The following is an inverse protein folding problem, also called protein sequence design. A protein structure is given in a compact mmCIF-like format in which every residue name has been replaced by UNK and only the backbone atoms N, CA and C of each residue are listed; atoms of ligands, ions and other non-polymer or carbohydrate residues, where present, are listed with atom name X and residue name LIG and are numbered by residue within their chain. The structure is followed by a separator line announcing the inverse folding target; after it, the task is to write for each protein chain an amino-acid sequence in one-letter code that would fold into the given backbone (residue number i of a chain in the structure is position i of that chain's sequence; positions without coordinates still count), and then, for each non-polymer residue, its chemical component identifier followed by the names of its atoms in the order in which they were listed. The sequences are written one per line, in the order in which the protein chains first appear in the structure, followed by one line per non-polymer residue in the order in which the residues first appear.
data_IF_854080030484
#
_entry.id   IF_854080030484
#
_cell.length_a   1.000
_cell.length_b   1.000
_cell.length_c   1.000
_cell.angle_alpha   90.00
_cell.angle_beta   90.00
_cell.angle_gamma   90.00
#
_symmetry.space_group_name_H-M   'P 1'
#
loop_
_entity.id
_entity.type
_entity.pdbx_description
1 polymer ?
#
# COMPACT_ATOMS: atom_id res chain seq x y z
N UNK A 1 21.58 -10.05 40.03
CA UNK A 1 20.60 -9.77 38.83
C UNK A 1 21.68 -8.92 38.94
N UNK A 2 22.32 -8.77 37.38
CA UNK A 2 22.48 -7.62 36.92
C UNK A 2 21.62 -6.65 36.13
N UNK A 3 21.54 -5.10 37.01
CA UNK A 3 21.00 -4.44 36.51
C UNK A 3 21.03 -4.54 34.72
N UNK A 4 19.44 -4.73 34.05
CA UNK A 4 19.41 -4.82 33.10
C UNK A 4 19.03 -3.64 32.54
N UNK A 5 20.38 -3.14 31.31
CA UNK A 5 20.14 -1.64 31.23
C UNK A 5 19.01 -1.43 30.23
N UNK A 6 18.42 -0.38 29.99
CA UNK A 6 16.87 -0.28 29.26
C UNK A 6 17.60 -0.73 27.58
N UNK A 7 16.70 -1.30 26.95
CA UNK A 7 16.67 -0.56 25.70
C UNK A 7 16.84 0.02 24.79
N UNK A 8 17.97 0.38 24.26
CA UNK A 8 17.79 1.97 23.40
C UNK A 8 17.22 1.58 22.03
N UNK A 9 16.79 2.71 22.00
CA UNK A 9 16.14 2.48 20.42
C UNK A 9 16.77 3.86 19.40
N UNK A 10 17.10 3.69 18.66
CA UNK A 10 17.48 4.96 17.17
C UNK A 10 16.53 4.64 16.27
N UNK A 11 16.00 6.02 15.80
CA UNK A 11 15.73 6.27 14.64
C UNK A 11 16.25 6.85 13.73
N UNK A 12 16.63 6.62 12.47
CA UNK A 12 17.22 6.98 11.42
C UNK A 12 16.12 7.75 10.02
N UNK A 13 16.31 8.30 9.18
CA UNK A 13 15.84 9.09 8.15
C UNK A 13 16.82 9.77 7.16
N UNK A 14 16.19 9.95 6.36
CA UNK A 14 17.28 10.61 5.06
C UNK A 14 16.10 11.69 5.23
N UNK A 15 16.54 12.96 4.58
CA UNK A 15 15.86 14.30 4.56
C UNK A 15 16.06 15.04 2.83
N UNK A 16 15.30 15.64 2.65
CA UNK A 16 15.45 16.79 1.55
C UNK A 16 14.55 17.99 1.57
N UNK A 17 14.16 19.07 2.06
CA UNK A 17 13.05 20.06 1.71
C UNK A 17 11.93 19.80 2.40
N UNK A 18 11.68 18.76 3.73
CA UNK A 18 10.82 18.82 4.71
C UNK A 18 10.77 19.50 6.01
N UNK A 19 10.97 20.51 6.13
CA UNK A 19 10.99 21.16 7.20
C UNK A 19 9.31 21.29 7.83
N UNK A 20 8.55 21.19 6.83
CA UNK A 20 7.06 21.37 7.15
C UNK A 20 6.12 19.59 8.06
N UNK A 21 7.15 19.04 8.07
CA UNK A 21 7.01 17.64 8.82
C UNK A 21 7.57 17.64 10.07
N UNK A 22 8.41 18.68 10.58
CA UNK A 22 9.43 18.37 11.35
C UNK A 22 8.54 18.27 12.55
N UNK A 23 7.43 18.99 13.57
CA UNK A 23 6.67 19.41 14.68
C UNK A 23 6.23 18.02 14.82
N UNK A 24 5.11 17.40 13.79
CA UNK A 24 4.78 16.15 13.72
C UNK A 24 5.62 14.95 14.07
N UNK A 25 6.54 15.07 13.08
CA UNK A 25 7.51 13.81 13.12
C UNK A 25 8.03 13.75 13.93
N UNK A 26 8.86 15.29 14.70
CA UNK A 26 10.04 15.01 16.03
C UNK A 26 8.76 14.28 17.44
N UNK A 27 7.72 14.95 17.18
CA UNK A 27 6.38 14.90 18.69
C UNK A 27 6.24 13.11 18.56
N UNK A 28 6.30 12.60 17.06
CA UNK A 28 5.67 11.11 16.64
C UNK A 28 7.33 10.43 17.68
N UNK A 29 8.29 10.73 17.00
CA UNK A 29 9.55 10.01 17.00
C UNK A 29 10.07 10.22 19.24
N UNK A 30 9.80 10.91 19.38
CA UNK A 30 10.05 11.75 21.30
C UNK A 30 9.21 10.94 22.26
N UNK A 31 7.56 10.44 21.30
CA UNK A 31 6.58 9.96 21.74
C UNK A 31 6.41 10.67 23.86
N UNK A 32 6.66 11.56 23.67
CA UNK A 32 6.84 12.10 25.56
C UNK A 32 8.13 11.28 26.47
N UNK A 33 8.96 10.90 25.59
CA UNK A 33 10.54 10.35 26.28
C UNK A 33 10.27 8.50 26.51
N UNK A 34 9.47 8.97 25.94
CA UNK A 34 9.16 6.49 25.96
C UNK A 34 9.49 6.78 24.28
N UNK A 35 10.10 7.28 23.34
CA UNK A 35 10.27 6.79 21.87
C UNK A 35 11.56 6.87 21.69
N UNK A 36 12.01 7.18 20.91
CA UNK A 36 13.46 7.32 20.38
C UNK A 36 14.70 7.67 21.55
N UNK A 37 15.74 7.25 21.78
CA UNK A 37 16.64 8.04 22.40
C UNK A 37 17.19 8.45 21.64
N UNK A 38 17.79 8.13 20.57
CA UNK A 38 18.55 9.22 19.79
C UNK A 38 18.06 8.97 18.24
N UNK A 39 17.81 10.17 17.20
CA UNK A 39 17.40 10.48 16.44
C UNK A 39 18.86 11.33 15.20
N UNK A 40 18.52 10.18 14.03
CA UNK A 40 20.17 10.12 13.24
C UNK A 40 19.40 10.62 11.71
N UNK A 41 19.97 11.98 11.26
CA UNK A 41 19.04 12.17 10.10
C UNK A 41 20.66 12.92 9.40
N UNK A 42 20.49 12.14 8.19
CA UNK A 42 21.06 12.45 6.86
C UNK A 42 20.31 13.33 5.93
N UNK A 43 20.75 14.53 6.08
CA UNK A 43 20.17 15.68 5.19
C UNK A 43 21.03 15.37 3.55
N UNK A 44 19.95 15.16 2.57
CA UNK A 44 20.49 14.78 1.31
C UNK A 44 20.95 16.80 0.18
N UNK A 45 20.73 17.22 1.04
CA UNK A 45 20.82 18.11 -0.25
C UNK A 45 19.76 19.86 0.37
N UNK A 46 19.14 19.78 1.52
CA UNK A 46 18.58 20.47 1.75
C UNK A 46 18.92 21.73 2.25
N UNK A 47 17.80 23.06 1.71
CA UNK A 47 18.00 24.54 1.99
C UNK A 47 18.67 24.88 3.43
N UNK A 48 19.20 25.61 3.22
CA UNK A 48 20.08 26.49 4.69
C UNK A 48 18.65 26.79 5.56
N UNK A 49 18.61 26.44 6.97
CA UNK A 49 17.67 27.26 7.90
C UNK A 49 17.35 26.25 8.68
N UNK A 50 17.09 24.95 8.15
CA UNK A 50 16.54 23.55 8.00
C UNK A 50 16.72 23.17 9.43
N UNK A 51 17.54 23.13 9.98
CA UNK A 51 18.35 22.54 11.67
C UNK A 51 17.46 23.73 12.92
N UNK A 52 17.78 24.75 12.39
CA UNK A 52 16.99 25.70 13.96
C UNK A 52 15.25 25.23 13.62
N UNK A 53 14.55 25.08 12.67
CA UNK A 53 13.33 24.74 12.60
C UNK A 53 13.19 23.06 13.59
N UNK A 54 14.19 22.55 13.18
CA UNK A 54 14.38 21.12 13.26
C UNK A 54 14.25 21.59 15.15
N UNK A 55 14.92 22.17 15.79
CA UNK A 55 15.35 22.37 16.70
C UNK A 55 14.41 23.27 17.60
N UNK A 56 13.53 23.81 17.03
CA UNK A 56 12.07 25.00 17.31
C UNK A 56 11.26 23.57 17.50
N UNK A 57 10.77 22.60 16.65
CA UNK A 57 9.94 21.25 16.84
C UNK A 57 10.55 20.56 18.26
N UNK A 58 11.64 20.46 18.47
CA UNK A 58 12.34 19.67 19.84
C UNK A 58 11.76 20.31 20.29
N UNK A 59 12.46 21.43 20.73
CA UNK A 59 11.35 22.33 21.88
C UNK A 59 10.11 22.18 22.68
N UNK A 60 9.46 22.61 21.72
CA UNK A 60 7.86 22.31 21.60
C UNK A 60 7.21 21.08 22.46
N UNK A 61 8.50 19.87 22.67
CA UNK A 61 7.93 18.58 22.95
C UNK A 61 9.14 17.88 24.07
N UNK A 62 10.09 19.45 24.55
CA UNK A 62 11.02 19.23 25.49
C UNK A 62 12.18 17.57 24.96
N UNK A 63 12.17 17.58 24.24
CA UNK A 63 13.30 16.92 23.60
C UNK A 63 14.53 17.49 23.63
N UNK A 64 15.82 16.44 24.01
CA UNK A 64 16.73 16.99 24.18
C UNK A 64 17.46 17.12 22.62
N UNK A 65 18.19 18.59 22.53
CA UNK A 65 18.96 18.76 21.26
C UNK A 65 19.99 17.70 20.73
N UNK A 66 20.57 17.23 22.07
CA UNK A 66 21.79 16.07 22.08
C UNK A 66 21.53 14.59 21.75
N UNK A 67 19.84 14.17 21.77
CA UNK A 67 19.86 13.18 21.24
C UNK A 67 19.22 13.17 19.74
N UNK A 68 19.88 14.01 18.92
CA UNK A 68 20.21 13.97 17.87
C UNK A 68 21.60 14.37 16.82
N UNK A 69 21.29 13.28 15.52
CA UNK A 69 23.02 13.34 15.17
C UNK A 69 22.73 13.45 13.69
N UNK A 70 23.50 14.30 13.17
CA UNK A 70 23.19 14.53 12.00
C UNK A 70 24.35 14.53 10.83
N UNK A 71 23.90 14.50 9.72
CA UNK A 71 25.04 14.15 8.73
C UNK A 71 25.02 14.54 7.62
N UNK A 72 25.65 15.38 6.01
CA UNK A 72 24.99 15.73 5.27
C UNK A 72 25.76 15.00 4.01
N UNK A 73 24.61 14.26 3.04
CA UNK A 73 26.11 14.08 1.79
C UNK A 73 25.03 14.31 0.47
N UNK A 74 25.30 14.81 -0.85
CA UNK A 74 24.36 14.88 -1.71
C UNK A 74 24.95 13.70 -2.31
N UNK A 75 23.54 13.06 -3.11
CA UNK A 75 24.35 11.91 -3.98
C UNK A 75 23.93 12.17 -5.75
N UNK A 76 25.33 11.85 -6.35
CA UNK A 76 25.19 12.00 -7.89
C UNK A 76 25.83 10.44 -8.83
N UNK A 77 24.81 9.79 -9.29
CA UNK A 77 23.16 9.84 -9.48
C UNK A 77 22.40 9.73 -7.90
N UNK A 78 21.19 9.95 -8.06
CA UNK A 78 20.43 9.55 -6.61
C UNK A 78 20.24 8.49 -6.11
N UNK A 79 19.99 7.43 -5.31
CA UNK A 79 20.28 6.34 -5.13
C UNK A 79 19.83 6.12 -3.26
N UNK A 80 18.27 5.33 -3.24
CA UNK A 80 17.93 5.46 -1.99
C UNK A 80 18.43 4.37 -0.81
N UNK A 81 18.89 3.26 -0.99
CA UNK A 81 19.82 2.26 -0.53
C UNK A 81 21.00 2.83 -0.38
N UNK A 82 21.71 3.72 -1.02
CA UNK A 82 22.75 4.39 -0.54
C UNK A 82 23.08 5.18 0.84
N UNK A 83 21.75 6.21 0.55
CA UNK A 83 21.36 7.33 1.52
C UNK A 83 20.63 6.71 2.37
N UNK A 84 19.94 5.77 2.46
CA UNK A 84 19.64 4.88 4.08
C UNK A 84 21.01 3.98 4.68
N UNK A 85 21.75 3.45 3.59
CA UNK A 85 22.78 2.89 4.34
C UNK A 85 23.66 3.56 5.32
N UNK A 86 23.94 5.24 4.28
CA UNK A 86 24.86 6.25 5.08
C UNK A 86 23.47 7.18 6.21
N UNK A 87 22.54 6.84 6.09
CA UNK A 87 21.92 7.38 7.33
C UNK A 87 21.38 6.37 8.56
N UNK A 88 21.79 5.32 7.99
CA UNK A 88 21.71 3.88 9.22
C UNK A 88 23.03 4.07 10.00
N UNK A 89 24.03 3.97 9.18
CA UNK A 89 25.48 4.55 9.81
C UNK A 89 26.07 5.44 10.95
N UNK A 90 25.18 6.13 10.74
CA UNK A 90 24.57 7.25 11.77
C UNK A 90 24.43 6.88 13.21
N UNK A 91 23.97 5.58 13.66
CA UNK A 91 23.19 5.24 14.54
C UNK A 91 24.44 4.70 15.30
N UNK A 92 23.96 4.95 16.73
CA UNK A 92 25.24 4.91 17.61
C UNK A 92 25.52 3.49 18.22
N UNK A 93 26.69 2.71 18.64
CA UNK A 93 27.06 1.67 18.44
C UNK A 93 26.13 1.05 20.05
N UNK A 94 25.87 2.24 20.39
CA UNK A 94 25.08 1.49 21.73
C UNK A 94 23.43 0.81 21.67
N UNK A 95 23.42 1.52 20.55
CA UNK A 95 21.96 0.85 20.31
C UNK A 95 21.68 -0.88 20.03
N UNK A 96 20.11 -0.66 20.67
CA UNK A 96 20.17 -2.19 20.70
C UNK A 96 18.65 -2.38 19.38
N UNK A 97 18.01 -1.48 18.91
CA UNK A 97 16.55 -1.45 17.87
C UNK A 97 16.72 -0.17 16.53
N UNK A 98 16.80 -0.58 15.62
CA UNK A 98 17.35 0.66 14.66
C UNK A 98 15.63 0.88 14.20
N UNK A 99 15.12 1.31 14.04
CA UNK A 99 14.00 2.24 13.47
C UNK A 99 14.13 3.22 12.31
N UNK A 100 13.69 2.78 10.77
CA UNK A 100 13.64 3.77 9.76
C UNK A 100 12.16 4.12 9.69
N UNK A 101 12.38 5.32 9.39
CA UNK A 101 11.07 6.23 9.27
C UNK A 101 11.31 7.34 8.27
N UNK A 102 10.63 7.98 7.58
CA UNK A 102 10.58 8.85 6.47
C UNK A 102 10.05 10.15 7.31
N UNK A 103 10.41 11.49 6.65
CA UNK A 103 9.68 12.97 7.92
C UNK A 103 8.39 12.66 7.80
N UNK A 104 7.74 12.01 6.70
CA UNK A 104 5.94 11.96 6.42
C UNK A 104 5.33 10.75 7.05
N UNK A 105 6.15 10.42 7.70
CA UNK A 105 5.70 9.07 8.59
C UNK A 105 5.42 9.34 9.94
N UNK A 106 3.82 8.81 10.65
CA UNK A 106 4.14 8.98 12.33
C UNK A 106 3.68 7.72 12.79
N UNK A 107 4.57 7.98 13.89
CA UNK A 107 4.11 6.58 14.85
C UNK A 107 3.23 6.69 15.94
N UNK A 108 2.30 5.98 15.70
CA UNK A 108 1.33 6.86 17.23
C UNK A 108 1.96 6.46 18.74
N UNK A 109 1.32 7.10 19.17
CA UNK A 109 1.84 6.98 20.77
C UNK A 109 1.63 5.94 21.56
N UNK A 110 2.72 5.48 21.97
CA UNK A 110 2.89 4.11 22.74
C UNK A 110 4.16 3.44 21.87
N UNK A 111 4.11 3.62 20.72
CA UNK A 111 4.86 2.64 20.22
C UNK A 111 6.58 2.00 20.53
N UNK A 112 7.23 3.49 21.31
CA UNK A 112 8.25 2.80 21.83
C UNK A 112 8.19 2.06 23.22
N UNK A 113 7.36 2.12 24.03
CA UNK A 113 7.11 1.15 24.70
C UNK A 113 6.73 -0.71 24.68
N UNK A 114 5.81 -0.39 23.52
CA UNK A 114 5.15 -1.64 22.50
C UNK A 114 6.49 -2.03 22.33
N UNK A 115 7.11 -1.56 21.34
CA UNK A 115 8.35 -1.82 20.66
C UNK A 115 9.69 -2.66 21.65
N UNK A 116 9.91 -1.99 22.88
CA UNK A 116 10.72 -2.45 23.77
C UNK A 116 10.10 -3.84 24.21
N UNK A 117 9.03 -3.68 24.69
CA UNK A 117 8.01 -5.10 25.51
C UNK A 117 8.53 -6.39 24.61
N UNK A 118 8.13 -5.81 22.98
CA UNK A 118 7.78 -7.02 22.08
C UNK A 118 9.53 -7.22 22.15
N UNK A 119 10.19 -6.52 22.22
CA UNK A 119 12.11 -7.01 22.09
C UNK A 119 12.46 -7.70 22.69
N UNK A 120 11.84 -7.38 24.53
CA UNK A 120 12.43 -7.99 25.52
C UNK A 120 11.70 -9.09 25.65
N UNK A 121 10.23 -9.59 25.14
CA UNK A 121 9.63 -11.06 24.90
C UNK A 121 10.14 -12.50 23.66
N UNK A 122 10.36 -11.22 23.23
CA UNK A 122 11.78 -12.20 21.72
C UNK A 122 13.23 -11.79 22.02
N UNK A 123 13.49 -11.74 22.58
CA UNK A 123 14.79 -11.00 22.56
C UNK A 123 16.20 -11.85 21.37
N UNK A 124 15.78 -12.63 20.78
CA UNK A 124 16.82 -13.21 19.74
C UNK A 124 15.36 -12.45 17.91
N UNK A 125 15.08 -11.90 18.17
CA UNK A 125 13.86 -11.22 17.00
C UNK A 125 14.85 -10.46 16.40
N UNK A 126 15.01 -10.73 14.96
CA UNK A 126 16.03 -9.40 14.30
C UNK A 126 15.13 -8.69 13.36
N UNK A 127 13.93 -9.08 13.57
CA UNK A 127 12.95 -8.13 13.20
C UNK A 127 11.82 -7.71 13.48
N UNK A 128 11.06 -6.35 13.81
CA UNK A 128 9.99 -6.38 14.36
C UNK A 128 8.56 -5.93 13.17
N UNK A 129 7.86 -6.44 13.45
CA UNK A 129 6.44 -6.14 11.89
C UNK A 129 5.94 -5.23 13.02
N UNK A 130 5.15 -4.48 12.34
CA UNK A 130 3.35 -3.38 12.94
C UNK A 130 2.50 -3.29 11.52
N UNK A 131 1.64 -2.61 12.04
CA UNK A 131 0.79 -2.35 10.55
C UNK A 131 1.53 -1.02 10.68
N UNK A 132 1.42 -0.93 9.42
CA UNK A 132 1.57 0.69 8.93
C UNK A 132 0.55 0.98 7.81
N UNK A 133 0.08 2.24 7.66
CA UNK A 133 -1.34 2.83 7.08
C UNK A 133 -0.40 3.33 5.95
N UNK A 134 -0.21 2.78 4.61
CA UNK A 134 0.01 3.66 3.68
C UNK A 134 -0.49 4.63 2.86
N UNK A 135 -2.01 4.68 3.21
CA UNK A 135 -3.15 5.64 2.78
C UNK A 135 -4.37 5.72 4.20
N UNK A 136 -4.80 6.87 3.83
CA UNK A 136 -5.89 7.31 5.23
C UNK A 136 -7.01 8.16 4.30
N UNK A 137 -7.90 7.57 4.71
CA UNK A 137 -9.20 8.93 4.51
C UNK A 137 -8.72 9.90 4.76
N UNK A 138 -8.78 11.20 4.06
CA UNK A 138 -8.68 12.72 4.81
C UNK A 138 -9.72 13.16 5.96
N UNK A 139 -11.06 12.97 5.77
CA UNK A 139 -11.88 13.19 6.62
C UNK A 139 -12.16 12.16 7.56
N UNK A 140 -12.13 10.85 7.33
CA UNK A 140 -12.22 10.24 8.55
C UNK A 140 -11.49 9.87 9.48
N UNK A 141 -10.35 9.79 8.76
CA UNK A 141 -9.10 9.40 9.82
C UNK A 141 -8.66 7.86 9.41
N UNK A 142 -9.79 7.41 8.85
CA UNK A 142 -9.04 5.79 8.77
C UNK A 142 -8.17 5.40 7.56
N UNK A 143 -8.01 4.12 8.01
CA UNK A 143 -6.77 3.20 7.19
C UNK A 143 -7.65 3.24 5.80
N UNK A 144 -7.02 3.65 4.56
CA UNK A 144 -7.50 2.80 3.60
C UNK A 144 -6.84 1.75 2.99
N UNK A 145 -5.59 1.42 3.19
CA UNK A 145 -4.44 0.90 2.61
C UNK A 145 -3.55 0.72 3.69
N UNK A 146 -3.73 -0.69 4.43
CA UNK A 146 -2.86 -0.89 5.28
C UNK A 146 -1.88 -2.32 5.77
N UNK A 147 -0.99 -2.45 5.94
CA UNK A 147 -0.15 -3.71 6.07
C UNK A 147 0.76 -4.00 6.90
N UNK A 148 1.27 -5.06 7.09
CA UNK A 148 2.21 -5.49 8.26
C UNK A 148 3.23 -5.62 7.24
N UNK A 149 4.37 -4.59 8.15
CA UNK A 149 5.57 -3.66 7.72
C UNK A 149 6.66 -4.19 8.78
N UNK A 150 7.91 -3.79 8.35
CA UNK A 150 8.94 -4.04 9.04
C UNK A 150 10.17 -3.27 8.61
N UNK A 151 10.64 -2.03 9.39
CA UNK A 151 11.65 -1.01 9.24
C UNK A 151 12.42 -1.09 10.38
N UNK A 152 11.88 -1.94 11.03
CA UNK A 152 12.94 -2.04 12.36
C UNK A 152 13.84 -3.28 12.47
N UNK A 153 14.88 -3.26 13.12
CA UNK A 153 15.93 -4.46 13.06
C UNK A 153 16.89 -3.74 13.96
N UNK A 154 17.92 -4.88 14.44
CA UNK A 154 18.96 -4.76 15.47
C UNK A 154 20.00 -3.83 14.66
N UNK A 155 20.78 -3.44 15.69
CA UNK A 155 21.86 -2.55 14.81
C UNK A 155 22.85 -3.10 13.55
N UNK A 156 22.88 -2.34 12.54
CA UNK A 156 23.93 -2.45 11.28
C UNK A 156 24.97 -3.19 11.47
N UNK A 157 25.69 -2.99 12.76
CA UNK A 157 27.23 -4.02 12.75
C UNK A 157 26.69 -5.83 12.88
N UNK A 158 25.72 -5.85 12.81
CA UNK A 158 25.15 -7.17 12.85
C UNK A 158 24.92 -7.84 11.29
N UNK A 159 25.22 -6.98 10.85
CA UNK A 159 24.48 -7.48 8.99
C UNK A 159 23.65 -7.36 7.99
N UNK A 160 23.18 -5.89 8.95
CA UNK A 160 22.11 -5.62 8.10
C UNK A 160 22.42 -4.29 6.72
N UNK A 161 21.36 -4.25 5.57
CA UNK A 161 21.97 -3.35 4.38
C UNK A 161 20.79 -3.13 3.93
N UNK A 162 20.92 -1.82 3.43
CA UNK A 162 19.19 -1.60 2.59
C UNK A 162 20.27 -1.89 1.19
N UNK A 163 19.03 -2.54 0.42
CA UNK A 163 19.73 -2.79 -1.20
C UNK A 163 18.18 -2.49 -2.09
N UNK A 164 19.01 -2.50 -3.25
CA UNK A 164 18.08 -1.76 -4.45
C UNK A 164 17.87 -0.17 -4.31
N UNK A 165 18.52 0.39 -5.35
CA UNK A 165 18.25 1.82 -5.51
C UNK A 165 16.99 2.29 -5.80
N UNK A 166 15.78 1.92 -5.79
CA UNK A 166 14.60 2.19 -5.58
C UNK A 166 13.81 1.25 -5.01
N UNK A 167 12.38 1.40 -4.40
CA UNK A 167 12.21 0.31 -3.07
C UNK A 167 12.94 -0.49 -2.60
N UNK A 168 13.58 0.46 -1.92
CA UNK A 168 14.49 -0.30 -0.89
C UNK A 168 14.18 -1.53 -0.10
N UNK A 169 14.81 -2.14 0.11
CA UNK A 169 14.52 -3.38 1.12
C UNK A 169 15.48 -3.70 2.22
N UNK A 170 15.46 -3.79 3.15
CA UNK A 170 16.36 -4.51 4.53
C UNK A 170 16.74 -6.00 4.29
N UNK A 171 17.86 -6.06 3.81
CA UNK A 171 18.58 -7.45 3.71
C UNK A 171 19.48 -7.84 5.01
N UNK A 172 19.76 -8.78 5.18
CA UNK A 172 20.44 -9.31 6.43
C UNK A 172 21.21 -10.40 5.95
N UNK A 173 22.83 -10.69 6.72
CA UNK A 173 23.78 -11.46 6.58
C UNK A 173 23.02 -12.85 6.90
N UNK A 174 23.93 -13.99 6.63
CA UNK A 174 23.54 -15.50 7.27
C UNK A 174 24.07 -15.44 8.95
N UNK A 175 25.06 -14.84 8.93
CA UNK A 175 25.14 -14.67 10.56
C UNK A 175 24.36 -14.05 11.32
N UNK A 176 23.73 -12.84 10.63
CA UNK A 176 22.74 -12.08 11.51
C UNK A 176 21.32 -12.76 11.66
N UNK A 177 21.28 -13.36 10.77
CA UNK A 177 19.64 -14.47 10.73
C UNK A 177 20.43 -15.88 11.57
N UNK A 178 21.16 -16.08 11.80
CA UNK A 178 21.77 -16.96 12.81
C UNK A 178 21.83 -16.83 14.44
N UNK A 179 22.20 -15.31 14.14
CA UNK A 179 22.18 -14.28 15.36
C UNK A 179 20.76 -13.79 16.30
N UNK A 180 19.41 -13.88 15.33
CA UNK A 180 18.62 -13.32 15.63
C UNK A 180 17.05 -14.50 14.32
N UNK A 181 17.23 -15.61 14.64
CA UNK A 181 16.17 -16.38 13.92
C UNK A 181 14.99 -16.02 13.95
N UNK A 182 14.46 -15.46 15.02
CA UNK A 182 13.02 -15.01 15.22
C UNK A 182 12.60 -13.35 14.56
N UNK A 183 11.49 -13.33 14.23
CA UNK A 183 10.89 -11.79 14.47
C UNK A 183 9.67 -12.09 15.40
N UNK A 184 9.44 -10.89 15.85
CA UNK A 184 8.79 -10.49 16.80
C UNK A 184 7.69 -9.13 16.22
N UNK A 185 6.30 -9.04 16.83
CA UNK A 185 5.28 -8.27 16.12
C UNK A 185 4.55 -7.27 17.08
N UNK A 186 4.56 -5.95 17.32
CA UNK A 186 3.68 -4.97 17.86
C UNK A 186 2.34 -5.28 17.80
N UNK A 187 1.74 -5.11 18.88
CA UNK A 187 0.37 -5.42 18.50
C UNK A 187 -0.69 -5.41 17.38
N UNK A 188 -1.29 -6.47 16.86
CA UNK A 188 -2.17 -6.02 15.69
C UNK A 188 -3.83 -5.87 16.18
N UNK A 189 -3.90 -5.09 17.26
CA UNK A 189 -5.00 -4.42 17.13
C UNK A 189 -4.81 -2.83 16.53
N UNK A 190 -3.86 -1.93 16.19
CA UNK A 190 -3.95 -0.67 16.15
C UNK A 190 -2.63 -0.77 14.77
N UNK A 191 -3.01 0.28 13.87
CA UNK A 191 -1.93 0.88 13.15
C UNK A 191 -1.34 1.71 13.96
N UNK A 192 0.21 1.08 13.85
CA UNK A 192 1.81 1.53 14.76
C UNK A 192 2.14 2.97 13.66
N UNK A 193 2.41 2.91 12.43
CA UNK A 193 2.90 4.00 11.39
C UNK A 193 1.40 4.29 10.48
N UNK A 194 1.59 5.52 10.50
CA UNK A 194 0.97 6.37 9.42
C UNK A 194 1.46 7.41 8.80
N UNK A 195 1.20 6.75 7.52
CA UNK A 195 1.56 7.82 6.17
C UNK A 195 1.04 9.16 5.98
N UNK A 196 1.51 10.39 5.33
CA UNK A 196 1.12 11.70 5.53
C UNK A 196 1.80 12.09 4.38
N UNK A 197 1.68 11.47 3.02
CA UNK A 197 2.51 12.16 1.80
C UNK A 197 2.28 13.38 1.31
N UNK A 198 3.69 14.16 0.76
CA UNK A 198 3.85 15.41 0.26
C UNK A 198 3.42 15.19 -1.05
N UNK A 199 1.66 15.77 -1.16
CA UNK A 199 1.25 16.29 -2.94
C UNK A 199 2.39 16.71 -3.47
N UNK A 200 2.78 17.56 -2.87
CA UNK A 200 3.79 18.22 -3.84
C UNK A 200 5.02 17.89 -4.53
N UNK A 201 5.47 16.48 -3.61
CA UNK A 201 6.69 15.64 -4.42
C UNK A 201 6.48 14.96 -5.64
N UNK A 202 7.51 15.16 -6.92
CA UNK A 202 7.27 14.56 -8.06
C UNK A 202 8.00 13.24 -7.98
N UNK A 203 7.31 12.11 -8.46
CA UNK A 203 7.60 10.81 -8.78
C UNK A 203 8.97 10.66 -9.69
N UNK A 204 9.50 11.42 -10.42
CA UNK A 204 9.97 12.00 -12.39
C UNK A 204 10.65 10.80 -12.21
N UNK A 205 11.54 10.45 -11.55
CA UNK A 205 12.88 9.92 -11.63
C UNK A 205 12.49 8.36 -11.19
N UNK A 206 11.75 7.91 -10.83
CA UNK A 206 11.32 6.36 -10.38
C UNK A 206 11.64 5.62 -11.60
N UNK A 207 11.18 6.06 -12.94
CA UNK A 207 11.50 5.04 -13.69
C UNK A 207 12.92 4.91 -14.27
N UNK A 208 13.76 6.06 -14.20
CA UNK A 208 15.33 5.57 -14.23
C UNK A 208 15.90 5.14 -13.35
N UNK A 209 15.26 4.94 -12.14
CA UNK A 209 15.85 3.89 -11.08
C UNK A 209 15.51 2.68 -11.21
N UNK A 210 13.81 2.62 -11.61
CA UNK A 210 13.77 0.93 -11.82
C UNK A 210 14.67 0.28 -12.84
N UNK A 211 14.53 0.98 -14.16
CA UNK A 211 15.37 0.50 -14.96
C UNK A 211 17.02 0.07 -14.43
N UNK A 212 17.75 1.14 -13.82
CA UNK A 212 18.73 0.72 -12.97
C UNK A 212 18.62 -0.52 -12.13
N UNK A 213 17.71 -0.73 -11.54
CA UNK A 213 17.65 -2.00 -10.58
C UNK A 213 17.45 -2.64 -11.07
N UNK A 214 16.81 -3.05 -12.23
CA UNK A 214 16.62 -4.39 -13.41
C UNK A 214 17.85 -4.48 -14.15
N UNK A 215 18.96 -4.11 -14.24
CA UNK A 215 20.26 -3.85 -14.61
C UNK A 215 20.87 -4.69 -13.50
N UNK A 216 21.18 -4.21 -12.62
CA UNK A 216 22.09 -4.87 -11.65
C UNK A 216 21.59 -5.43 -10.50
N UNK A 217 20.34 -6.12 -11.05
CA UNK A 217 19.60 -7.14 -10.29
C UNK A 217 18.59 -7.47 -11.08
N UNK A 218 18.58 -8.74 -12.26
CA UNK A 218 17.95 -8.64 -13.33
C UNK A 218 17.60 -10.14 -12.80
N UNK A 219 17.76 -10.10 -11.78
CA UNK A 219 17.39 -11.78 -10.38
C UNK A 219 16.16 -11.37 -9.60
N UNK A 220 16.09 -10.30 -9.77
CA UNK A 220 15.05 -9.88 -8.63
C UNK A 220 13.69 -9.63 -9.17
N UNK A 221 12.64 -10.22 -8.96
CA UNK A 221 11.43 -9.94 -9.59
C UNK A 221 10.50 -9.39 -8.81
N UNK A 222 10.68 -8.97 -7.36
CA UNK A 222 10.07 -7.76 -7.93
C UNK A 222 10.67 -6.35 -8.22
N UNK A 223 11.77 -6.31 -8.23
CA UNK A 223 12.01 -5.12 -9.12
C UNK A 223 11.53 -4.94 -10.52
N UNK A 224 11.47 -6.29 -11.15
CA UNK A 224 11.39 -6.39 -12.38
C UNK A 224 9.34 -6.12 -12.16
N UNK A 225 9.02 -6.65 -11.67
CA UNK A 225 7.04 -6.17 -11.26
C UNK A 225 6.78 -5.04 -11.20
N UNK A 226 7.95 -4.21 -10.37
CA UNK A 226 7.69 -2.56 -9.86
C UNK A 226 7.82 -1.94 -11.57
N UNK A 227 9.18 -2.86 -11.90
CA UNK A 227 9.58 -1.68 -13.61
C UNK A 227 8.52 -1.83 -14.54
N UNK A 228 8.00 -3.40 -14.72
CA UNK A 228 6.35 -3.18 -15.29
C UNK A 228 5.38 -2.48 -15.42
N UNK A 229 5.09 -2.51 -13.64
CA UNK A 229 4.50 -1.89 -13.71
C UNK A 229 4.02 0.06 -14.00
N UNK A 230 5.06 0.11 -13.26
CA UNK A 230 5.87 1.40 -13.36
C UNK A 230 5.68 2.07 -15.09
N UNK A 231 6.20 1.38 -16.09
CA UNK A 231 5.93 1.44 -17.69
C UNK A 231 4.07 1.43 -17.85
N UNK A 232 3.36 1.01 -17.32
CA UNK A 232 2.19 1.23 -17.33
C UNK A 232 1.39 2.10 -16.96
N UNK A 233 1.51 2.57 -15.85
CA UNK A 233 1.33 4.14 -15.01
C UNK A 233 1.87 4.75 -16.05
N UNK A 234 2.89 4.73 -16.91
CA UNK A 234 3.26 6.04 -18.17
C UNK A 234 2.67 5.91 -19.28
N UNK A 235 1.57 4.91 -19.32
CA UNK A 235 1.00 4.50 -20.85
C UNK A 235 2.04 3.88 -21.75
N UNK A 236 3.06 3.09 -20.99
CA UNK A 236 4.13 2.91 -21.75
C UNK A 236 4.07 1.48 -22.39
N UNK A 237 2.74 0.83 -22.53
CA UNK A 237 1.80 -0.19 -22.37
C UNK A 237 3.10 -1.80 -23.08
N UNK A 238 3.52 -0.89 -24.39
CA UNK A 238 4.03 -1.97 -24.84
C UNK A 238 5.55 -2.61 -24.12
N UNK A 239 6.24 -1.43 -23.50
CA UNK A 239 7.29 -1.95 -22.70
C UNK A 239 6.70 -2.68 -21.48
N UNK A 240 5.71 -2.50 -20.93
CA UNK A 240 4.76 -3.08 -19.63
C UNK A 240 4.86 -4.87 -20.33
N UNK A 241 4.02 -5.01 -21.36
CA UNK A 241 3.62 -5.81 -21.92
C UNK A 241 5.38 -7.16 -22.24
N UNK A 242 6.62 -6.42 -22.67
CA UNK A 242 7.68 -6.92 -22.60
C UNK A 242 8.22 -7.26 -21.19
N UNK A 243 8.37 -6.38 -20.88
CA UNK A 243 8.78 -6.69 -18.70
C UNK A 243 7.67 -7.35 -18.21
N UNK A 244 6.40 -7.51 -18.31
CA UNK A 244 5.66 -8.16 -17.58
C UNK A 244 5.54 -9.98 -17.90
N UNK A 245 5.80 -10.28 -19.51
CA UNK A 245 6.14 -11.21 -19.92
C UNK A 245 7.42 -12.08 -19.81
N UNK A 246 8.21 -11.14 -19.73
CA UNK A 246 9.69 -11.88 -19.72
C UNK A 246 9.77 -12.10 -17.77
N UNK A 247 9.07 -11.50 -16.51
CA UNK A 247 8.94 -11.67 -15.83
C UNK A 247 7.91 -13.16 -15.17
N UNK A 248 7.03 -12.92 -16.07
CA UNK A 248 6.58 -14.38 -16.00
C UNK A 248 7.26 -15.29 -16.55
N UNK A 249 7.49 -15.71 -17.63
CA UNK A 249 8.53 -16.71 -18.02
C UNK A 249 9.75 -16.96 -17.40
N UNK A 250 9.95 -15.81 -16.49
CA UNK A 250 11.39 -16.46 -16.01
C UNK A 250 10.36 -17.16 -14.44
N UNK A 251 9.38 -16.36 -13.85
CA UNK A 251 8.64 -17.47 -12.64
C UNK A 251 8.51 -18.86 -12.98
N UNK A 252 7.87 -19.33 -14.14
CA UNK A 252 7.54 -20.47 -14.94
C UNK A 252 8.86 -21.43 -14.94
N UNK A 253 9.64 -20.61 -15.18
CA UNK A 253 11.40 -21.56 -15.48
C UNK A 253 11.84 -21.91 -14.23
N UNK A 254 12.07 -20.77 -13.48
CA UNK A 254 12.36 -21.02 -11.93
C UNK A 254 11.96 -21.55 -10.84
N UNK A 255 10.52 -22.12 -11.22
CA UNK A 255 9.57 -22.68 -10.49
C UNK A 255 9.54 -21.70 -9.07
N UNK A 256 9.43 -20.43 -9.38
CA UNK A 256 9.10 -19.43 -7.89
C UNK A 256 7.96 -19.51 -7.70
N UNK A 257 7.64 -19.78 -6.38
CA UNK A 257 6.22 -20.02 -5.99
C UNK A 257 6.33 -18.64 -5.19
N UNK A 258 5.24 -17.73 -5.43
CA UNK A 258 4.92 -16.85 -5.47
C UNK A 258 2.64 -16.73 -5.92
N UNK A 259 2.15 -17.33 -4.48
CA UNK A 259 0.92 -17.09 -5.48
C UNK A 259 0.22 -16.39 -5.84
N UNK A 260 0.57 -14.43 -5.22
CA UNK A 260 -0.19 -13.64 -5.77
C UNK A 260 0.95 -12.46 -7.03
N UNK A 261 1.80 -13.26 -7.22
CA UNK A 261 2.71 -12.71 -8.44
C UNK A 261 2.36 -12.66 -10.07
N UNK A 262 2.34 -14.06 -10.12
CA UNK A 262 1.67 -14.69 -11.29
C UNK A 262 -0.12 -13.88 -11.39
N UNK A 263 -0.64 -13.92 -11.21
CA UNK A 263 -2.20 -13.95 -10.97
C UNK A 263 -2.01 -12.59 -10.83
N UNK A 264 -1.27 -11.60 -10.21
CA UNK A 264 -1.26 -9.94 -10.52
C UNK A 264 -0.45 -9.36 -11.50
N UNK A 265 0.80 -10.46 -12.04
CA UNK A 265 1.23 -9.82 -13.83
C UNK A 265 -0.07 -10.10 -14.81
N UNK A 266 -0.57 -11.24 -14.05
CA UNK A 266 -1.38 -11.71 -15.43
C UNK A 266 -2.86 -10.59 -15.63
N UNK A 267 -3.17 -9.87 -14.34
CA UNK A 267 -3.85 -8.83 -14.26
C UNK A 267 -3.08 -7.55 -15.22
N UNK A 268 -1.93 -6.91 -14.62
CA UNK A 268 -1.40 -6.09 -15.05
C UNK A 268 -1.10 -6.35 -17.02
N UNK A 269 -0.67 -7.11 -17.48
CA UNK A 269 -0.36 -7.48 -18.73
C UNK A 269 -1.90 -7.32 -19.44
N UNK A 270 -2.64 -7.86 -18.77
CA UNK A 270 -4.28 -7.81 -19.41
C UNK A 270 -4.84 -6.13 -19.32
N UNK A 271 -4.85 -5.56 -18.44
CA UNK A 271 -4.93 -4.54 -18.42
C UNK A 271 -3.90 -3.39 -19.99
N UNK A 272 -2.68 -4.09 -19.93
CA UNK A 272 -2.02 -3.35 -20.82
C UNK A 272 -2.66 -3.56 -22.29
N UNK A 273 -2.78 -4.82 -22.45
CA UNK A 273 -3.38 -5.82 -23.65
C UNK A 273 -5.03 -4.79 -24.07
N UNK A 274 -5.35 -4.79 -23.31
CA UNK A 274 -7.16 -3.49 -23.30
C UNK A 274 -6.74 -2.22 -23.92
N UNK A 275 -5.66 -1.26 -23.08
CA UNK A 275 -4.77 -0.45 -23.89
C UNK A 275 -4.30 -0.25 -24.98
N UNK A 276 -4.23 -1.13 -26.07
CA UNK A 276 -3.27 -1.14 -26.82
C UNK A 276 -4.58 -1.88 -27.99
N UNK A 277 -5.59 -2.32 -27.43
CA UNK A 277 -6.87 -2.99 -28.24
C UNK A 277 -6.65 -4.38 -28.54
N UNK A 278 -5.56 -5.49 -28.12
CA UNK A 278 -5.57 -6.65 -27.96
C UNK A 278 -6.70 -7.68 -27.28
N UNK A 279 -7.87 -7.40 -27.74
CA UNK A 279 -8.89 -8.11 -27.08
C UNK A 279 -8.75 -9.20 -26.67
N UNK A 280 -8.24 -10.17 -27.31
CA UNK A 280 -8.13 -11.88 -27.17
C UNK A 280 -7.04 -12.09 -26.06
N UNK A 281 -5.90 -11.12 -26.02
CA UNK A 281 -4.77 -11.40 -24.82
C UNK A 281 -5.55 -10.82 -24.27
N UNK A 282 -6.00 -9.96 -23.62
CA UNK A 282 -6.25 -9.29 -22.52
C UNK A 282 -7.68 -10.20 -21.82
N UNK A 283 -8.40 -11.08 -22.60
CA UNK A 283 -9.37 -12.17 -21.77
C UNK A 283 -8.26 -12.61 -21.21
N UNK A 284 -7.60 -13.81 -21.89
CA UNK A 284 -6.82 -14.53 -22.00
C UNK A 284 -6.36 -14.39 -20.65
N UNK A 285 -5.46 -13.15 -20.42
CA UNK A 285 -4.93 -12.97 -18.90
C UNK A 285 -5.66 -12.91 -18.03
N UNK A 286 -6.53 -12.34 -17.97
CA UNK A 286 -7.68 -12.23 -16.87
C UNK A 286 -7.94 -13.81 -16.43
N UNK A 287 -8.42 -14.68 -17.51
CA UNK A 287 -8.73 -15.79 -17.51
C UNK A 287 -7.73 -16.52 -16.42
N UNK A 288 -6.46 -16.54 -17.18
CA UNK A 288 -5.26 -17.27 -16.29
C UNK A 288 -5.01 -16.98 -15.04
N UNK A 289 -5.12 -15.70 -14.82
CA UNK A 289 -5.06 -14.92 -13.29
C UNK A 289 -6.38 -15.63 -12.47
N UNK A 290 -7.86 -15.75 -12.98
CA UNK A 290 -8.58 -16.78 -12.46
C UNK A 290 -8.43 -18.21 -12.04
N UNK A 291 -7.75 -18.61 -13.34
CA UNK A 291 -7.59 -19.91 -13.12
C UNK A 291 -5.97 -20.25 -11.89
N UNK A 292 -5.19 -19.14 -12.53
CA UNK A 292 -4.15 -19.81 -11.27
C UNK A 292 -4.24 -19.65 -9.78
N UNK A 293 -5.22 -18.05 -9.82
CA UNK A 293 -5.54 -18.15 -7.76
C UNK A 293 -7.31 -17.50 -8.05
N UNK A 294 -8.21 -18.63 -7.99
CA UNK A 294 -9.62 -18.52 -8.04
C UNK A 294 -10.43 -17.26 -6.99
N UNK A 295 -9.17 -17.15 -6.14
CA UNK A 295 -9.84 -15.90 -4.66
C UNK A 295 -9.32 -14.76 -5.14
N UNK A 296 -8.44 -14.55 -6.29
CA UNK A 296 -7.90 -13.07 -6.74
C UNK A 296 -9.27 -12.48 -7.14
N UNK A 297 -9.78 -11.49 -6.51
CA UNK A 297 -11.02 -10.41 -7.19
C UNK A 297 -10.97 -9.69 -8.35
N UNK A 298 -9.50 -9.20 -8.35
CA UNK A 298 -9.42 -8.23 -9.21
C UNK A 298 -9.27 -8.58 -10.61
N UNK A 299 -8.90 -9.93 -11.38
CA UNK A 299 -9.14 -10.30 -12.42
C UNK A 299 -10.60 -10.59 -12.77
N UNK A 300 -11.57 -10.90 -11.65
CA UNK A 300 -13.19 -11.22 -12.14
C UNK A 300 -13.42 -9.60 -12.86
N UNK A 301 -13.01 -8.75 -11.62
CA UNK A 301 -13.70 -7.39 -11.87
C UNK A 301 -13.35 -6.90 -13.48
N UNK A 302 -11.43 -7.16 -13.77
CA UNK A 302 -11.33 -6.50 -15.00
C UNK A 302 -12.11 -7.16 -15.98
N UNK A 303 -12.52 -8.79 -16.02
CA UNK A 303 -12.97 -9.91 -16.95
C UNK A 303 -14.46 -8.81 -17.25
N UNK A 304 -15.11 -8.96 -16.24
CA UNK A 304 -16.42 -8.41 -16.49
C UNK A 304 -16.59 -7.52 -16.97
N UNK A 305 -15.59 -6.22 -16.49
CA UNK A 305 -15.61 -4.90 -17.29
C UNK A 305 -15.39 -5.10 -19.00
N UNK A 306 -14.81 -6.00 -19.40
CA UNK A 306 -14.11 -6.07 -20.59
C UNK A 306 -14.60 -6.71 -21.33
N UNK A 307 -16.12 -7.64 -20.83
CA UNK A 307 -16.95 -8.56 -21.42
C UNK A 307 -18.34 -7.74 -21.24
N UNK A 308 -18.70 -6.71 -20.44
CA UNK A 308 -19.47 -5.78 -20.96
C UNK A 308 -19.16 -4.36 -21.75
N UNK A 309 -17.82 -4.27 -21.60
CA UNK A 309 -17.34 -3.47 -23.05
C UNK A 309 -17.94 -4.24 -24.40
N UNK A 310 -17.27 -5.62 -24.50
CA UNK A 310 -17.33 -6.25 -25.59
C UNK A 310 -18.98 -6.64 -26.03
N UNK A 311 -19.75 -5.86 -25.33
CA UNK A 311 -21.14 -5.91 -25.39
C UNK A 311 -21.28 -7.97 -25.32
N UNK A 312 -21.05 -8.36 -23.93
CA UNK A 312 -21.23 -9.90 -23.69
C UNK A 312 -21.78 -9.47 -22.29
N UNK A 313 -23.06 -9.26 -22.07
CA UNK A 313 -23.53 -9.17 -20.88
C UNK A 313 -23.98 -10.29 -20.09
N UNK A 314 -24.06 -11.18 -20.75
CA UNK A 314 -24.13 -12.48 -19.91
C UNK A 314 -23.09 -12.99 -19.00
N UNK A 315 -22.00 -12.89 -19.90
CA UNK A 315 -20.78 -13.69 -19.31
C UNK A 315 -20.09 -12.95 -18.61
N UNK A 316 -19.98 -11.12 -18.56
CA UNK A 316 -20.34 -10.28 -17.86
C UNK A 316 -20.58 -10.65 -15.98
N UNK A 317 -22.00 -11.01 -15.94
CA UNK A 317 -23.04 -11.54 -15.37
C UNK A 317 -22.47 -12.79 -14.59
N UNK A 318 -22.13 -14.00 -15.37
CA UNK A 318 -21.79 -15.31 -14.73
C UNK A 318 -20.58 -14.63 -14.40
N UNK A 319 -19.28 -14.26 -14.68
CA UNK A 319 -18.05 -13.80 -14.15
C UNK A 319 -18.20 -13.51 -12.75
N UNK A 320 -18.92 -12.07 -12.33
CA UNK A 320 -19.07 -11.30 -11.62
C UNK A 320 -20.15 -12.70 -10.09
N UNK A 321 -20.77 -13.19 -10.61
CA UNK A 321 -21.06 -14.64 -9.84
C UNK A 321 -20.20 -15.63 -9.14
N UNK A 322 -19.62 -16.00 -10.25
CA UNK A 322 -18.00 -16.66 -9.85
C UNK A 322 -17.18 -16.08 -9.12
N UNK A 323 -16.93 -14.96 -8.89
CA UNK A 323 -16.65 -14.22 -7.94
C UNK A 323 -16.97 -13.73 -7.02
N UNK A 324 -18.26 -13.54 -6.62
CA UNK A 324 -19.00 -13.77 -4.89
C UNK A 324 -18.94 -15.40 -4.89
N UNK A 325 -18.58 -16.31 -5.75
CA UNK A 325 -18.93 -17.32 -5.18
C UNK A 325 -17.41 -18.25 -4.35
N UNK A 326 -16.60 -17.04 -5.00
CA UNK A 326 -15.27 -17.94 -5.34
C UNK A 326 -14.04 -17.06 -4.37
N UNK A 327 -14.03 -15.31 -4.65
CA UNK A 327 -13.33 -14.82 -4.41
C UNK A 327 -13.26 -14.21 -3.08
N UNK A 328 -12.00 -13.58 -2.09
CA UNK A 328 -11.91 -13.09 -1.06
C UNK A 328 -11.42 -11.80 -1.26
N UNK A 329 -11.46 -10.55 -0.53
CA UNK A 329 -10.44 -9.94 -0.51
C UNK A 329 -9.60 -10.02 -0.19
N UNK A 330 -8.56 -9.46 -0.96
CA UNK A 330 -6.84 -9.99 -0.65
C UNK A 330 -5.99 -8.41 -0.46
N UNK A 331 -5.61 -8.47 0.57
CA UNK A 331 -5.07 -7.16 0.85
C UNK A 331 -3.37 -7.34 0.67
N UNK A 332 -3.01 -6.89 -0.60
CA UNK A 332 -1.83 -6.87 -1.04
C UNK A 332 -1.54 -5.88 -1.89
N UNK A 333 -0.40 -5.36 -1.75
CA UNK A 333 0.87 -4.60 -2.23
C UNK A 333 0.99 -4.36 -4.10
N UNK A 334 0.33 -5.49 -4.61
CA UNK A 334 0.72 -6.25 -6.03
C UNK A 334 -0.95 -6.21 -6.53
N UNK A 335 -1.65 -5.53 -5.61
CA UNK A 335 -3.29 -5.66 -6.47
C UNK A 335 -2.95 -4.06 -6.49
N UNK A 336 -3.34 -3.99 -7.53
CA UNK A 336 -3.09 -2.43 -8.26
C UNK A 336 -4.62 -1.56 -8.17
N UNK A 337 -5.80 -2.06 -7.95
CA UNK A 337 -7.10 -1.51 -7.55
C UNK A 337 -7.58 -2.22 -6.30
N UNK A 338 -6.80 -1.60 -4.99
CA UNK A 338 -7.87 -1.11 -3.72
C UNK A 338 -9.19 -0.88 -3.80
N UNK A 339 -10.19 -0.15 -5.23
CA UNK A 339 -10.71 0.41 -5.42
C UNK A 339 -11.82 -0.13 -5.56
N UNK A 340 -12.21 -1.80 -6.04
CA UNK A 340 -13.63 -2.21 -6.45
C UNK A 340 -14.45 -2.24 -4.90
N UNK A 341 -14.90 -1.11 -5.00
CA UNK A 341 -15.89 -0.96 -3.95
C UNK A 341 -16.85 -1.72 -4.38
N UNK A 342 -17.34 -2.33 -3.09
CA UNK A 342 -18.72 -3.68 -3.29
C UNK A 342 -19.90 -2.91 -4.36
N UNK A 343 -20.38 -1.45 -4.03
CA UNK A 343 -21.19 -0.94 -5.01
C UNK A 343 -21.34 -0.63 -6.48
N UNK A 344 -19.66 -0.43 -6.68
CA UNK A 344 -19.15 -0.76 -8.40
C UNK A 344 -19.51 -1.92 -8.85
N UNK A 345 -19.36 -3.15 -8.06
CA UNK A 345 -19.65 -4.18 -8.90
C UNK A 345 -21.30 -4.70 -8.40
N UNK A 346 -21.90 -4.27 -7.60
CA UNK A 346 -23.22 -4.09 -7.98
C UNK A 346 -23.57 -3.74 -9.15
N UNK A 347 -22.91 -1.91 -9.75
CA UNK A 347 -23.78 -1.68 -10.90
C UNK A 347 -22.93 -2.44 -11.83
N UNK A 348 -21.90 -2.71 -12.13
CA UNK A 348 -21.35 -3.72 -13.39
C UNK A 348 -22.48 -4.73 -13.54
N UNK A 349 -22.98 -5.44 -12.48
CA UNK A 349 -23.88 -6.47 -12.41
C UNK A 349 -25.22 -5.97 -13.01
N UNK A 350 -25.86 -4.61 -12.38
CA UNK A 350 -26.93 -4.13 -12.69
C UNK A 350 -27.17 -3.74 -13.96
N UNK A 351 -26.19 -3.07 -14.75
CA UNK A 351 -26.05 -2.98 -16.26
C UNK A 351 -25.94 -4.30 -17.02
N UNK A 352 -25.23 -5.09 -16.65
CA UNK A 352 -25.74 -6.51 -17.56
C UNK A 352 -26.93 -6.87 -17.41
N UNK A 353 -27.38 -6.67 -16.42
CA UNK A 353 -28.87 -7.38 -16.40
C UNK A 353 -29.81 -6.18 -16.97
N UNK A 354 -29.45 -5.37 -17.18
CA UNK A 354 -30.32 -3.89 -17.59
C UNK A 354 -30.28 -4.73 -19.25
N UNK A 355 -29.21 -4.91 -19.74
CA UNK A 355 -28.67 -5.25 -21.21
C UNK A 355 -29.38 -6.52 -21.90
N UNK A 356 -29.65 -7.73 -20.61
CA UNK A 356 -30.25 -8.30 -20.87
C UNK A 356 -32.08 -8.43 -20.81
N UNK A 357 -32.44 -7.26 -20.33
CA UNK A 357 -33.93 -7.24 -20.32
C UNK A 357 -34.34 -7.54 -18.88
N UNK A 358 -33.56 -8.12 -18.01
CA UNK A 358 -34.18 -8.46 -16.51
C UNK A 358 -34.21 -7.24 -15.53
N UNK A 359 -34.74 -6.42 -16.01
CA UNK A 359 -35.22 -5.33 -15.40
C UNK A 359 -35.29 -5.33 -13.63
N UNK A 360 -36.01 -6.67 -13.68
CA UNK A 360 -36.21 -6.45 -11.83
C UNK A 360 -35.15 -6.64 -10.85
N UNK A 361 -34.36 -7.78 -11.41
CA UNK A 361 -32.83 -8.30 -11.10
C UNK A 361 -31.67 -7.09 -10.52
N UNK A 362 -32.24 -5.93 -12.13
CA UNK A 362 -30.98 -5.00 -12.23
C UNK A 362 -31.37 -3.85 -11.16
N UNK A 363 -32.47 -3.40 -10.62
CA UNK A 363 -33.38 -2.55 -10.04
C UNK A 363 -32.52 -3.49 -8.15
N UNK A 364 -32.67 -4.80 -8.10
CA UNK A 364 -32.37 -5.17 -7.09
C UNK A 364 -30.28 -4.84 -6.84
N UNK A 365 -30.19 -5.15 -7.74
CA UNK A 365 -28.79 -4.87 -7.72
C UNK A 365 -28.12 -3.22 -7.48
N UNK A 366 -28.60 -2.48 -8.25
CA UNK A 366 -29.06 -1.06 -8.30
C UNK A 366 -29.15 -0.41 -6.79
N UNK A 367 -30.14 -1.63 -6.05
CA UNK A 367 -30.58 -0.85 -4.78
C UNK A 367 -29.33 -1.40 -3.50
N UNK A 368 -28.93 -2.62 -3.83
CA UNK A 368 -27.65 -2.88 -2.89
C UNK A 368 -26.48 -2.13 -3.47
N UNK A 369 -26.05 -1.32 -4.60
CA UNK A 369 -25.00 -0.42 -4.78
C UNK A 369 -25.42 1.24 -4.09
N UNK A 370 -26.40 1.37 -4.34
CA UNK A 370 -26.94 2.08 -3.15
C UNK A 370 -26.35 2.11 -1.61
N UNK A 371 -27.22 1.10 -1.35
CA UNK A 371 -26.30 0.77 0.34
C UNK A 371 -25.10 0.52 0.56
N UNK A 372 -24.14 0.26 -0.50
CA UNK A 372 -23.11 0.46 0.00
C UNK A 372 -21.91 1.71 -0.46
N UNK A 373 -22.56 2.43 -0.73
CA UNK A 373 -22.21 3.69 -1.03
C UNK A 373 -21.92 4.50 0.20
N UNK A 374 -21.09 4.53 1.23
CA UNK A 374 -21.23 4.55 2.53
C UNK A 374 -19.78 6.05 3.19
N UNK A 375 -19.12 6.25 2.03
CA UNK A 375 -17.94 7.49 2.04
C UNK A 375 -18.16 8.31 1.47
N UNK A 376 -17.35 9.63 2.00
CA UNK A 376 -17.51 10.48 0.74
C UNK A 376 -16.72 10.51 -0.87
N UNK A 377 -15.73 9.51 -0.72
CA UNK A 377 -15.56 8.84 -1.76
C UNK A 377 -16.05 7.99 -2.68
N UNK A 378 -16.78 7.19 -1.95
CA UNK A 378 -17.71 7.02 -2.55
C UNK A 378 -19.10 7.24 -3.58
N UNK A 379 -18.97 8.58 -3.31
CA UNK A 379 -20.31 9.76 -3.61
C UNK A 379 -19.51 10.62 -4.54
N UNK A 380 -18.11 11.07 -4.37
CA UNK A 380 -17.84 11.58 -5.32
C UNK A 380 -17.44 10.71 -6.83
N UNK A 381 -16.78 9.39 -6.60
CA UNK A 381 -16.78 8.49 -7.46
C UNK A 381 -18.34 8.47 -8.07
N UNK A 382 -19.03 7.60 -7.58
CA UNK A 382 -20.36 7.47 -8.08
C UNK A 382 -20.69 8.90 -8.85
N UNK A 383 -20.60 10.08 -8.41
CA UNK A 383 -20.99 11.02 -8.90
C UNK A 383 -20.74 11.54 -10.49
N UNK A 384 -19.22 11.16 -10.00
CA UNK A 384 -18.61 11.23 -10.99
C UNK A 384 -19.03 10.55 -12.59
N UNK A 385 -19.06 8.84 -11.72
CA UNK A 385 -19.82 8.13 -13.13
C UNK A 385 -21.50 8.63 -13.18
N UNK A 386 -22.35 9.54 -12.81
CA UNK A 386 -23.46 9.49 -12.81
C UNK A 386 -24.35 8.57 -12.23
N UNK A 387 -23.45 7.94 -11.63
CA UNK A 387 -24.15 6.42 -10.91
C UNK A 387 -25.11 7.06 -9.77
N UNK A 388 -24.91 8.12 -9.08
CA UNK A 388 -25.52 8.62 -7.98
C UNK A 388 -26.69 9.51 -8.32
N UNK A 389 -26.99 10.06 -8.95
CA UNK A 389 -27.89 10.31 -9.25
C UNK A 389 -29.58 9.57 -10.27
N UNK A 390 -28.73 8.83 -10.41
CA UNK A 390 -29.69 7.82 -11.09
C UNK A 390 -29.97 6.79 -10.06
N UNK A 391 -29.21 6.39 -8.91
CA UNK A 391 -29.44 5.82 -7.67
C UNK A 391 -30.11 6.41 -6.98
N UNK A 392 -30.02 7.79 -6.30
CA UNK A 392 -31.22 8.77 -5.88
C UNK A 392 -32.40 8.79 -6.76
N UNK A 393 -32.61 8.64 -7.96
CA UNK A 393 -33.51 9.01 -8.35
C UNK A 393 -34.67 7.47 -8.21
N UNK A 394 -33.83 6.37 -8.33
CA UNK A 394 -34.61 5.05 -8.25
C UNK A 394 -34.98 4.42 -6.63
N UNK A 395 -33.52 4.86 -5.57
CA UNK A 395 -34.28 5.24 -4.09
C UNK A 395 -35.60 6.23 -3.60
N UNK A 396 -35.53 7.05 -4.02
CA UNK A 396 -37.03 7.95 -4.07
C UNK A 396 -37.93 7.52 -4.58
N UNK A 397 -38.10 6.69 -5.99
CA UNK A 397 -38.98 5.80 -6.83
C UNK A 397 -39.78 4.99 -5.54
N UNK A 398 -38.63 3.99 -5.44
CA UNK A 398 -38.74 2.85 -4.11
C UNK A 398 -39.39 3.28 -3.34
N UNK A 399 -39.18 3.96 -2.50
CA UNK A 399 -39.77 4.92 -1.49
C UNK A 399 -41.28 5.26 -1.92
N UNK A 400 -41.25 5.95 -2.79
CA UNK A 400 -42.44 6.53 -3.32
C UNK A 400 -43.50 4.87 -3.66
N UNK A 401 -43.41 4.08 -3.97
CA UNK A 401 -43.74 2.89 -4.20
C UNK A 401 -44.12 2.48 -2.95
N UNK A 402 -43.61 2.04 -1.98
CA UNK A 402 -43.41 1.38 -0.54
C UNK A 402 -44.49 2.20 0.27
N UNK A 403 -44.94 3.68 0.07
CA UNK A 403 -45.34 4.83 0.85
C UNK A 403 -47.04 4.40 0.27
N UNK A 404 -46.94 3.89 -0.88
CA UNK A 404 -48.54 3.41 -1.81
C UNK A 404 -49.29 2.13 -1.24
N UNK A 405 -48.28 0.98 -0.70
CA UNK A 405 -48.79 0.40 -0.53
C UNK A 405 -49.67 -0.18 0.99
N UNK A 406 -49.15 0.83 1.77
CA UNK A 406 -49.51 1.22 2.60
C UNK A 406 -50.71 1.85 3.26
N UNK A 407 -51.81 2.19 2.37
CA UNK A 407 -52.68 2.95 2.50
C UNK A 407 -54.19 2.55 1.68
N UNK A 408 -53.91 1.44 1.14
CA UNK A 408 -55.03 0.94 0.58
C UNK A 408 -55.63 -0.52 1.24
N UNK A 409 -56.07 -0.86 2.26
CA UNK A 409 -56.90 -1.54 3.48
C UNK A 409 -57.33 -0.95 4.30
N UNK A 410 -58.57 -0.42 4.41
CA UNK A 410 -59.59 -0.30 5.03
C UNK A 410 -60.37 -1.30 4.62
N UNK A 411 -60.55 -2.33 6.21
CA UNK A 411 -60.93 -3.30 5.83
C UNK A 411 -62.83 -2.40 7.00
N UNK A 412 -63.71 -1.85 6.18
CA UNK A 412 -64.98 -1.43 6.46
C UNK A 412 -65.93 -0.38 5.50
N UNK A 413 -66.21 -1.38 4.38
CA UNK A 413 -67.21 -1.27 3.75
C UNK A 413 -67.42 -2.32 2.90
#
# INVERSE_FOLDING_TARGET
MKDKRALKISVYAIMKDEEQFFDRWVASMWDEGNGADEICILDTGSKNGWMDLLYEAADKVNMPRENFVFSQKIYSPWRFDAARNDSMNLVSDVTDICICTDLDEVLVSGWGKELRRVVEETPDAGEVFYYYAWSSDEKTGEAKRYFPYNKCHRHPKFGVEWKYPVHETLVYTDEYKKMFPNTARMSSEKIWLWHYPDQTKSRGNYLGLLELRAQEYPEDKYGLFYLAREYQFRGMYDKTIQWGSYLLAKLKIEKIDDMLMEPALYVLLGESYDKIGANDDCEFCYQESIKLHPTYRDAYVRLAQKLAYMNRPAECFEILKQMEENSVRVYDWRNVDFMWRDWKIHQIKADALMWMGRHNEAAVEMFVAIGDIKTPQDIAEAKQENFYEDAKFLQKALKEIEGTDCCSTNPNE
#
